data_IF_684429509180
#
_entry.id   IF_684429509180
#
_cell.length_a   1.000
_cell.length_b   1.000
_cell.length_c   1.000
_cell.angle_alpha   90.00
_cell.angle_beta   90.00
_cell.angle_gamma   90.00
#
_symmetry.space_group_name_H-M   'P 1'
#
loop_
_entity.id
_entity.type
_entity.pdbx_description
1 polymer ?
#
# COMPACT_ATOMS: atom_id res chain seq x y z
N UNK A 1 1.99 18.10 -15.96
CA UNK A 1 0.35 18.47 -15.40
C UNK A 1 -0.21 19.84 -15.50
N UNK A 2 -1.70 19.67 -15.38
CA UNK A 2 -2.04 20.98 -15.75
C UNK A 2 -1.76 21.70 -14.52
N UNK A 3 -1.45 23.34 -14.43
CA UNK A 3 -1.69 23.87 -13.49
C UNK A 3 -3.12 24.95 -13.31
N UNK A 4 -3.70 24.77 -12.26
CA UNK A 4 -4.53 25.68 -11.73
C UNK A 4 -4.65 26.85 -11.16
N UNK A 5 -4.58 27.47 -12.11
CA UNK A 5 -4.38 29.17 -11.13
C UNK A 5 -5.84 29.76 -10.56
N UNK A 6 -5.94 29.45 -9.39
CA UNK A 6 -7.14 30.31 -8.77
C UNK A 6 -7.35 31.68 -9.11
N UNK A 7 -7.93 32.09 -9.72
CA UNK A 7 -8.25 33.82 -9.03
C UNK A 7 -9.21 34.17 -8.83
N UNK A 8 -9.36 35.13 -7.99
CA UNK A 8 -10.58 35.54 -7.65
C UNK A 8 -11.87 36.28 -8.36
N UNK A 9 -13.05 35.83 -8.49
CA UNK A 9 -13.90 36.28 -9.18
C UNK A 9 -13.68 37.66 -9.77
N UNK A 10 -14.01 38.07 -10.56
CA UNK A 10 -13.60 39.80 -10.98
C UNK A 10 -14.75 39.68 -11.58
N UNK A 11 -16.15 39.50 -11.76
CA UNK A 11 -17.09 39.43 -12.84
C UNK A 11 -16.84 39.23 -14.53
N UNK A 12 -15.47 39.65 -14.79
CA UNK A 12 -15.66 39.18 -15.91
C UNK A 12 -15.59 37.40 -16.70
N UNK A 13 -15.97 36.82 -16.21
CA UNK A 13 -16.23 35.43 -15.86
C UNK A 13 -16.81 35.11 -16.41
N UNK A 14 -17.52 34.78 -17.65
CA UNK A 14 -18.53 33.55 -17.78
C UNK A 14 -18.94 32.63 -17.79
N UNK A 15 -18.85 32.46 -16.59
CA UNK A 15 -18.75 30.50 -16.01
C UNK A 15 -20.68 30.02 -16.53
N UNK A 16 -21.08 30.97 -16.39
CA UNK A 16 -22.78 30.38 -16.96
C UNK A 16 -23.28 30.72 -18.56
N UNK A 17 -23.94 29.99 -18.99
CA UNK A 17 -24.77 30.68 -20.22
C UNK A 17 -26.26 30.55 -19.94
N UNK A 18 -26.33 31.79 -19.43
CA UNK A 18 -27.74 31.49 -19.15
C UNK A 18 -28.40 32.62 -20.20
N UNK A 19 -30.03 32.03 -20.87
CA UNK A 19 -30.43 33.39 -21.71
C UNK A 19 -31.41 33.51 -21.14
N UNK A 20 -31.84 34.65 -21.32
CA UNK A 20 -33.02 35.65 -20.68
C UNK A 20 -34.19 35.08 -20.48
N UNK A 21 -34.59 34.70 -21.57
CA UNK A 21 -35.46 33.64 -22.04
C UNK A 21 -35.99 32.40 -21.04
N UNK A 22 -35.15 31.68 -20.60
CA UNK A 22 -35.20 30.83 -19.58
C UNK A 22 -35.00 31.36 -18.16
N UNK A 23 -34.86 32.77 -17.95
CA UNK A 23 -34.97 33.44 -16.45
C UNK A 23 -36.19 33.71 -16.48
N UNK A 24 -36.81 33.99 -17.54
CA UNK A 24 -37.81 35.02 -17.56
C UNK A 24 -39.34 33.69 -16.99
N UNK A 25 -39.04 32.75 -18.10
CA UNK A 25 -40.37 31.98 -18.46
C UNK A 25 -39.88 31.32 -16.55
N UNK A 26 -38.75 30.89 -16.15
CA UNK A 26 -38.70 30.25 -14.76
C UNK A 26 -38.83 31.23 -13.59
N UNK A 27 -39.13 32.69 -13.79
CA UNK A 27 -39.71 33.69 -12.78
C UNK A 27 -40.70 33.87 -12.74
N UNK A 28 -41.47 33.76 -13.87
CA UNK A 28 -42.48 34.00 -14.24
C UNK A 28 -43.58 32.80 -13.65
N UNK A 29 -42.80 31.50 -13.67
CA UNK A 29 -43.72 29.95 -13.12
C UNK A 29 -43.74 30.46 -11.67
N UNK A 30 -42.60 30.63 -11.00
CA UNK A 30 -42.13 30.67 -9.66
C UNK A 30 -42.96 32.11 -9.04
N UNK A 31 -43.23 33.16 -9.65
CA UNK A 31 -43.92 34.17 -9.62
C UNK A 31 -45.00 33.78 -9.05
N UNK A 32 -45.63 33.07 -10.54
CA UNK A 32 -47.54 32.41 -10.41
C UNK A 32 -47.83 31.95 -9.27
N UNK A 33 -46.76 30.57 -8.73
CA UNK A 33 -46.94 29.97 -8.01
C UNK A 33 -46.62 30.07 -6.18
N UNK A 34 -46.03 31.28 -6.13
CA UNK A 34 -45.85 30.93 -4.71
C UNK A 34 -45.60 33.09 -4.60
N UNK A 35 -46.01 33.86 -5.58
CA UNK A 35 -45.62 35.49 -5.15
C UNK A 35 -44.53 36.40 -4.84
N UNK A 36 -43.40 35.41 -4.85
CA UNK A 36 -42.36 35.85 -4.05
C UNK A 36 -40.95 35.54 -4.78
N UNK A 37 -40.56 36.41 -5.46
CA UNK A 37 -39.25 36.80 -5.83
C UNK A 37 -38.36 36.16 -5.62
N UNK A 38 -38.31 36.82 -4.15
CA UNK A 38 -37.12 35.95 -3.44
C UNK A 38 -37.13 34.35 -3.06
N UNK A 39 -38.15 33.98 -3.41
CA UNK A 39 -38.31 32.83 -2.55
C UNK A 39 -37.80 31.85 -4.84
N UNK A 40 -38.31 32.27 -5.70
CA UNK A 40 -37.84 32.31 -7.03
C UNK A 40 -36.67 32.19 -7.02
N UNK A 41 -35.90 33.68 -6.45
CA UNK A 41 -34.18 33.22 -6.34
C UNK A 41 -33.89 32.16 -5.99
N UNK A 42 -34.29 31.64 -4.53
CA UNK A 42 -33.40 30.82 -3.73
C UNK A 42 -33.86 29.41 -4.22
N UNK A 43 -34.71 29.09 -4.80
CA UNK A 43 -35.05 27.74 -5.38
C UNK A 43 -34.64 27.56 -6.39
N UNK A 44 -34.61 28.76 -7.18
CA UNK A 44 -32.92 28.95 -8.70
C UNK A 44 -31.87 28.51 -8.32
N UNK A 45 -31.61 29.23 -7.29
CA UNK A 45 -29.88 28.84 -6.54
C UNK A 45 -30.04 27.74 -6.34
N UNK A 46 -30.40 27.25 -5.43
CA UNK A 46 -30.65 25.80 -5.15
C UNK A 46 -30.44 24.60 -5.56
N UNK A 47 -31.62 24.67 -6.70
CA UNK A 47 -32.25 23.81 -7.88
C UNK A 47 -31.58 23.63 -9.11
N UNK A 48 -30.95 24.63 -9.62
CA UNK A 48 -30.77 25.23 -10.91
C UNK A 48 -31.84 26.18 -11.87
N UNK A 49 -31.12 26.01 -12.90
CA UNK A 49 -31.78 26.78 -14.06
C UNK A 49 -32.02 25.28 -14.92
N UNK A 50 -33.07 25.19 -15.16
CA UNK A 50 -33.65 24.03 -16.22
C UNK A 50 -34.18 25.14 -17.34
N UNK A 51 -33.07 25.17 -18.64
CA UNK A 51 -33.45 25.97 -19.62
C UNK A 51 -34.15 24.83 -20.51
N UNK A 52 -35.02 25.34 -21.56
CA UNK A 52 -35.63 24.91 -22.82
C UNK A 52 -34.28 24.93 -24.27
N UNK A 53 -33.67 26.21 -23.66
CA UNK A 53 -32.75 26.74 -24.67
C UNK A 53 -31.31 26.47 -24.27
N UNK A 54 -30.88 27.07 -22.57
CA UNK A 54 -29.89 27.49 -22.28
C UNK A 54 -29.36 25.43 -22.15
N UNK A 55 -28.01 25.59 -22.08
CA UNK A 55 -27.58 24.27 -21.00
C UNK A 55 -27.72 24.35 -19.71
N UNK A 56 -28.23 23.31 -19.31
CA UNK A 56 -28.74 22.98 -17.95
C UNK A 56 -27.81 23.77 -16.70
N UNK A 57 -28.34 24.47 -16.34
CA UNK A 57 -27.12 25.27 -15.10
C UNK A 57 -27.64 24.55 -13.97
N UNK A 58 -26.36 23.96 -13.53
CA UNK A 58 -26.43 23.28 -12.40
C UNK A 58 -26.66 24.16 -10.84
N UNK A 59 -27.43 23.96 -10.19
CA UNK A 59 -27.58 24.14 -8.59
C UNK A 59 -26.66 24.09 -8.12
N UNK A 60 -26.81 24.69 -6.81
CA UNK A 60 -26.03 24.95 -5.72
C UNK A 60 -25.86 23.45 -5.04
N UNK A 61 -27.04 22.70 -5.42
CA UNK A 61 -27.16 21.52 -4.67
C UNK A 61 -26.11 20.47 -5.27
N UNK A 62 -26.37 20.36 -6.60
CA UNK A 62 -25.77 19.78 -7.91
C UNK A 62 -24.43 19.51 -7.79
N UNK A 63 -23.64 21.54 -7.85
CA UNK A 63 -22.46 21.58 -7.38
C UNK A 63 -21.74 20.91 -6.11
N UNK A 64 -22.87 21.13 -5.04
CA UNK A 64 -22.05 20.27 -3.68
C UNK A 64 -21.81 19.18 -3.67
N UNK A 65 -22.93 18.53 -4.82
CA UNK A 65 -22.77 17.13 -4.70
C UNK A 65 -21.92 16.46 -5.50
N UNK A 66 -21.69 16.91 -6.64
CA UNK A 66 -20.38 17.40 -7.60
C UNK A 66 -19.03 17.35 -7.00
N UNK A 67 -19.28 18.04 -6.31
CA UNK A 67 -17.87 18.45 -5.45
C UNK A 67 -17.78 17.62 -3.97
N UNK A 68 -18.73 16.93 -3.48
CA UNK A 68 -18.50 15.95 -2.80
C UNK A 68 -17.93 14.57 -3.74
N UNK A 69 -18.93 14.24 -4.51
CA UNK A 69 -17.89 13.06 -5.49
C UNK A 69 -16.62 13.54 -6.28
N UNK A 70 -16.57 14.43 -6.46
CA UNK A 70 -14.85 14.47 -6.85
C UNK A 70 -13.83 14.86 -5.49
N UNK A 71 -14.48 15.12 -4.68
CA UNK A 71 -13.59 14.88 -3.27
C UNK A 71 -13.47 13.43 -2.96
N UNK A 72 -14.29 12.96 -3.06
CA UNK A 72 -14.48 11.01 -2.52
C UNK A 72 -13.35 10.44 -3.39
N UNK A 73 -13.74 10.84 -5.09
CA UNK A 73 -12.83 10.25 -6.09
C UNK A 73 -11.43 11.14 -5.76
N UNK A 74 -10.90 12.05 -5.46
CA UNK A 74 -9.82 12.48 -5.11
C UNK A 74 -9.21 11.80 -3.59
N UNK A 75 -10.28 11.57 -2.73
CA UNK A 75 -9.95 10.16 -1.34
C UNK A 75 -9.87 9.05 -1.46
N UNK A 76 -10.28 8.20 -2.73
CA UNK A 76 -10.66 7.01 -3.43
C UNK A 76 -8.73 6.74 -3.81
N UNK A 77 -8.78 7.77 -4.61
CA UNK A 77 -6.87 7.76 -5.33
C UNK A 77 -5.65 7.34 -4.38
N UNK A 78 -6.11 8.13 -2.93
CA UNK A 78 -5.08 8.12 -1.60
C UNK A 78 -5.49 7.06 -0.93
N UNK A 79 -6.93 5.66 -0.45
CA UNK A 79 -6.89 5.33 0.00
C UNK A 79 -5.82 3.73 0.15
N UNK A 80 -5.39 3.68 1.28
CA UNK A 80 -4.91 2.01 1.67
C UNK A 80 -5.62 0.97 0.99
N UNK A 81 -7.21 1.02 1.02
CA UNK A 81 -8.01 0.16 0.60
C UNK A 81 -8.30 -0.58 -0.31
N UNK A 82 -7.95 0.23 -1.29
CA UNK A 82 -8.34 -0.12 -3.06
C UNK A 82 -6.75 -0.88 -3.34
N UNK A 83 -5.61 -0.83 -2.29
CA UNK A 83 -4.10 -1.56 -2.23
C UNK A 83 -4.41 -2.71 -1.69
N UNK A 84 -4.72 -2.76 -0.21
CA UNK A 84 -5.07 -3.92 0.24
C UNK A 84 -6.49 -5.09 -0.19
N UNK A 85 -7.18 -4.39 -0.89
CA UNK A 85 -8.24 -5.18 -1.77
C UNK A 85 -6.83 -5.90 -3.03
N UNK A 86 -6.61 -5.16 -3.50
CA UNK A 86 -5.53 -5.85 -4.75
C UNK A 86 -4.81 -6.50 -4.25
N UNK A 87 -3.83 -6.35 -3.14
CA UNK A 87 -3.37 -7.45 -2.35
C UNK A 87 -4.27 -8.86 -2.21
N UNK A 88 -5.22 -8.53 -1.27
CA UNK A 88 -5.97 -9.73 -1.32
C UNK A 88 -6.48 -10.22 -2.35
N UNK A 89 -6.60 -10.07 -3.46
CA UNK A 89 -7.13 -10.42 -4.73
C UNK A 89 -5.59 -11.70 -5.25
N UNK A 90 -4.92 -10.80 -5.02
CA UNK A 90 -3.67 -11.29 -5.95
C UNK A 90 -3.34 -12.57 -4.80
N UNK A 91 -2.98 -12.17 -3.62
CA UNK A 91 -2.74 -13.70 -2.71
C UNK A 91 -3.77 -15.25 -2.78
N UNK A 92 -5.21 -14.85 -3.07
CA UNK A 92 -6.16 -15.45 -3.47
C UNK A 92 -6.30 -16.31 -4.35
N UNK A 93 -5.56 -15.62 -5.84
CA UNK A 93 -5.10 -16.34 -6.94
C UNK A 93 -3.74 -16.90 -6.72
N UNK A 94 -2.67 -16.76 -5.83
CA UNK A 94 -1.65 -17.26 -5.50
C UNK A 94 -1.83 -19.11 -5.16
N UNK A 95 -3.19 -18.91 -3.62
CA UNK A 95 -3.43 -20.09 -2.80
C UNK A 95 -3.81 -20.62 -3.78
N UNK A 96 -5.22 -20.41 -4.72
CA UNK A 96 -5.48 -20.95 -5.96
C UNK A 96 -4.40 -21.67 -6.77
N UNK A 97 -3.73 -21.38 -7.21
CA UNK A 97 -2.76 -21.37 -8.01
C UNK A 97 -1.92 -23.05 -7.36
N UNK A 98 -1.59 -22.14 -6.25
CA UNK A 98 -0.89 -23.45 -5.48
C UNK A 98 -1.59 -25.00 -5.01
N UNK A 99 -2.89 -24.61 -5.04
CA UNK A 99 -4.31 -25.54 -4.77
C UNK A 99 -3.89 -26.29 -5.85
N UNK A 100 -3.84 -26.24 -7.16
CA UNK A 100 -3.79 -26.73 -8.31
C UNK A 100 -2.82 -27.58 -8.29
N UNK A 101 -1.41 -26.95 -8.63
CA UNK A 101 0.02 -27.18 -8.41
C UNK A 101 -0.02 -28.77 -7.93
N UNK A 102 -0.39 -28.28 -6.11
CA UNK A 102 -0.29 -29.53 -5.55
C UNK A 102 -1.09 -30.61 -5.89
N UNK A 103 -2.09 -30.46 -6.37
CA UNK A 103 -3.03 -31.49 -7.05
C UNK A 103 -2.26 -31.74 -8.33
N UNK A 104 -2.05 -31.41 -9.36
CA UNK A 104 -1.05 -31.65 -11.02
C UNK A 104 0.56 -32.45 -10.40
N UNK A 105 0.91 -32.03 -8.88
CA UNK A 105 2.09 -32.92 -8.65
C UNK A 105 1.68 -34.13 -8.30
N UNK A 106 1.13 -34.16 -7.47
CA UNK A 106 0.34 -35.50 -6.59
C UNK A 106 0.39 -36.79 -8.19
N UNK A 107 -0.29 -36.08 -8.71
CA UNK A 107 -0.77 -36.74 -9.86
C UNK A 107 -0.40 -37.36 -11.12
N UNK A 108 0.79 -36.54 -11.16
CA UNK A 108 2.25 -36.35 -12.22
C UNK A 108 3.22 -37.16 -11.34
N UNK A 109 3.41 -37.33 -10.45
CA UNK A 109 4.15 -38.14 -9.46
C UNK A 109 3.67 -39.71 -9.28
N UNK A 110 2.20 -39.91 -9.12
CA UNK A 110 1.87 -40.78 -9.44
C UNK A 110 1.90 -41.53 -10.15
N UNK A 111 1.37 -41.04 -11.62
CA UNK A 111 1.66 -41.58 -12.79
C UNK A 111 2.83 -42.09 -12.95
N UNK A 112 3.76 -41.35 -12.78
CA UNK A 112 5.16 -41.55 -12.96
C UNK A 112 5.64 -42.92 -12.23
N UNK A 113 5.51 -42.99 -11.12
CA UNK A 113 5.74 -43.94 -10.28
C UNK A 113 4.90 -45.30 -10.09
N UNK A 114 3.73 -45.18 -10.50
CA UNK A 114 2.72 -46.29 -10.42
C UNK A 114 1.66 -45.85 -12.27
N UNK A 115 2.67 -46.24 -13.25
CA UNK A 115 1.69 -46.51 -14.12
C UNK A 115 1.06 -47.44 -14.60
N UNK A 116 -0.46 -47.33 -14.93
CA UNK A 116 -1.44 -47.89 -15.15
C UNK A 116 -0.99 -48.95 -16.08
N UNK A 117 -1.27 -50.89 -15.53
CA UNK A 117 -1.21 -51.72 -16.18
C UNK A 117 -2.10 -51.95 -16.91
N UNK A 118 -1.85 -52.08 -18.28
CA UNK A 118 -2.71 -52.27 -19.28
C UNK A 118 -3.17 -53.64 -19.46
N UNK A 119 -4.42 -53.75 -19.57
CA UNK A 119 -4.87 -55.14 -19.40
C UNK A 119 -3.90 -56.11 -20.61
N UNK A 120 -3.61 -55.79 -21.58
CA UNK A 120 -2.41 -56.46 -22.91
C UNK A 120 -1.12 -56.25 -21.94
N UNK A 121 -0.65 -56.78 -21.51
CA UNK A 121 0.85 -56.54 -20.91
C UNK A 121 2.09 -56.46 -21.61
N UNK A 122 1.69 -55.51 -21.89
CA UNK A 122 2.87 -55.06 -23.44
C UNK A 122 3.43 -53.62 -22.69
N UNK A 123 4.17 -53.98 -21.81
CA UNK A 123 5.11 -52.79 -20.89
C UNK A 123 5.89 -52.21 -22.03
N UNK A 124 5.41 -50.87 -22.93
CA UNK A 124 7.00 -49.84 -23.63
C UNK A 124 7.56 -49.50 -22.61
N UNK A 125 8.25 -50.32 -22.50
CA UNK A 125 9.25 -49.67 -21.37
C UNK A 125 10.52 -49.29 -22.41
N UNK A 126 10.05 -47.83 -22.96
CA UNK A 126 11.46 -47.13 -23.40
C UNK A 126 11.94 -46.42 -22.63
N UNK A 127 13.00 -46.44 -22.18
CA UNK A 127 13.33 -45.42 -21.08
C UNK A 127 13.94 -45.50 -19.81
N UNK A 128 14.98 -46.61 -19.79
CA UNK A 128 15.81 -46.50 -19.09
C UNK A 128 17.46 -47.08 -19.18
N UNK A 129 17.96 -45.97 -19.35
CA UNK A 129 19.15 -45.93 -18.98
C UNK A 129 19.74 -45.68 -17.86
N UNK A 130 20.90 -46.16 -17.58
CA UNK A 130 21.39 -46.20 -15.84
C UNK A 130 20.35 -45.15 -14.65
N UNK A 131 20.17 -45.97 -13.64
CA UNK A 131 19.97 -45.90 -12.21
C UNK A 131 18.63 -46.88 -11.79
N UNK A 132 18.97 -47.54 -10.66
CA UNK A 132 18.65 -48.74 -10.32
C UNK A 132 16.79 -47.44 -9.99
N UNK A 133 15.62 -48.30 -10.70
CA UNK A 133 14.55 -47.76 -10.34
C UNK A 133 14.07 -48.53 -9.32
N UNK A 134 13.59 -47.42 -8.32
CA UNK A 134 12.97 -47.97 -7.17
C UNK A 134 12.09 -49.17 -7.21
N UNK A 135 12.09 -49.85 -6.40
CA UNK A 135 11.26 -51.03 -6.08
C UNK A 135 9.94 -50.55 -5.85
N UNK A 136 8.77 -51.18 -6.72
CA UNK A 136 6.81 -50.67 -6.17
C UNK A 136 6.75 -50.34 -4.44
N UNK A 137 7.32 -51.24 -3.79
CA UNK A 137 7.03 -50.45 -2.15
C UNK A 137 7.92 -49.13 -2.32
N UNK A 138 9.29 -49.14 -2.78
CA UNK A 138 9.65 -47.44 -2.42
C UNK A 138 9.00 -46.78 -3.03
N UNK A 139 8.53 -46.55 -4.36
CA UNK A 139 7.75 -46.21 -5.46
C UNK A 139 6.42 -45.68 -4.38
N UNK A 140 5.86 -46.54 -3.64
CA UNK A 140 4.40 -46.39 -2.69
C UNK A 140 4.50 -45.72 -1.28
N UNK A 141 5.19 -45.85 -0.72
CA UNK A 141 6.32 -45.39 0.44
C UNK A 141 7.21 -43.82 -0.61
N UNK A 142 7.06 -43.67 -1.43
CA UNK A 142 7.66 -42.12 -1.74
C UNK A 142 6.36 -41.20 -2.04
N UNK A 143 5.30 -41.86 -2.92
CA UNK A 143 4.07 -41.19 -3.27
C UNK A 143 3.58 -40.81 -1.92
N UNK A 144 3.53 -41.65 -0.86
CA UNK A 144 2.71 -41.80 0.55
C UNK A 144 3.30 -40.63 1.25
N UNK A 145 4.72 -40.12 1.35
CA UNK A 145 5.13 -38.62 2.16
C UNK A 145 4.77 -38.04 1.04
N UNK A 146 4.95 -37.39 -0.09
CA UNK A 146 4.45 -36.56 -1.41
C UNK A 146 2.98 -36.11 -0.45
N UNK A 147 2.01 -36.94 -0.92
CA UNK A 147 0.71 -37.16 -0.04
C UNK A 147 0.75 -36.27 0.82
N UNK A 148 1.09 -36.80 2.02
CA UNK A 148 1.27 -36.48 3.29
C UNK A 148 1.69 -34.89 3.00
N UNK A 149 2.33 -34.64 2.68
CA UNK A 149 3.14 -33.16 2.52
C UNK A 149 1.93 -31.99 1.75
N UNK A 150 1.54 -32.92 0.73
CA UNK A 150 0.24 -32.05 0.21
C UNK A 150 -0.50 -32.17 1.21
N UNK A 151 -1.33 -32.91 1.12
CA UNK A 151 -2.91 -32.47 2.29
C UNK A 151 -1.90 -31.65 3.53
N UNK A 152 -0.99 -31.78 4.34
CA UNK A 152 -0.13 -30.82 5.26
C UNK A 152 -0.24 -29.20 4.48
N UNK A 153 0.03 -29.32 3.10
CA UNK A 153 -0.15 -28.00 2.93
C UNK A 153 -1.39 -27.24 2.38
N UNK A 154 -2.60 -28.31 1.85
CA UNK A 154 -3.82 -28.01 1.70
C UNK A 154 -3.90 -27.11 3.04
N UNK A 155 -4.22 -28.12 4.20
CA UNK A 155 -4.45 -27.32 5.40
C UNK A 155 -3.98 -26.43 5.82
N UNK A 156 -2.92 -26.72 5.53
CA UNK A 156 -2.23 -24.67 5.78
C UNK A 156 -2.83 -23.46 5.10
N UNK A 157 -3.01 -24.05 4.01
CA UNK A 157 -3.69 -22.98 3.03
C UNK A 157 -4.95 -23.03 3.10
N UNK A 158 -6.00 -23.38 3.72
CA UNK A 158 -7.77 -23.23 4.66
C UNK A 158 -7.39 -22.83 5.37
N UNK A 159 -6.24 -22.85 6.65
CA UNK A 159 -5.95 -21.99 7.59
C UNK A 159 -5.20 -20.94 7.44
N UNK A 160 -5.07 -20.28 6.23
CA UNK A 160 -4.56 -18.67 6.22
C UNK A 160 -5.52 -17.81 7.09
N UNK A 161 -5.05 -16.93 7.59
CA UNK A 161 -5.57 -15.70 8.38
C UNK A 161 -6.47 -14.66 6.70
N UNK A 162 -7.66 -14.22 7.01
CA UNK A 162 -8.09 -13.72 5.98
C UNK A 162 -7.48 -12.27 6.15
N UNK A 163 -6.66 -11.61 7.07
CA UNK A 163 -5.96 -10.31 6.96
C UNK A 163 -5.07 -10.54 6.36
N UNK A 164 -4.48 -9.51 5.03
CA UNK A 164 -3.65 -10.00 3.80
C UNK A 164 -2.03 -9.72 4.54
N UNK A 165 -1.42 -9.04 5.26
CA UNK A 165 -0.50 -8.93 5.79
C UNK A 165 -0.17 -9.97 6.57
N UNK A 166 -0.58 -10.50 7.15
CA UNK A 166 -0.72 -11.85 8.37
C UNK A 166 -0.69 -13.27 7.13
N UNK A 167 -1.69 -13.29 5.78
CA UNK A 167 -1.09 -14.49 5.28
C UNK A 167 0.15 -14.35 4.51
N UNK A 168 0.61 -12.96 4.17
CA UNK A 168 1.92 -12.78 3.60
C UNK A 168 3.00 -13.45 4.34
N UNK A 169 2.96 -13.24 6.03
CA UNK A 169 4.02 -13.51 6.66
C UNK A 169 4.38 -15.41 6.48
N UNK A 170 3.00 -15.53 6.88
CA UNK A 170 3.03 -17.18 6.65
C UNK A 170 3.40 -17.81 5.59
N UNK A 171 2.86 -17.63 4.35
CA UNK A 171 2.91 -17.54 2.65
C UNK A 171 4.94 -17.37 2.53
N UNK A 172 5.42 -16.72 3.21
CA UNK A 172 6.95 -16.79 3.16
C UNK A 172 7.60 -17.25 3.60
N UNK A 173 7.16 -18.13 4.62
CA UNK A 173 7.56 -19.27 5.63
C UNK A 173 7.14 -20.53 4.86
N UNK A 174 6.39 -20.19 4.20
CA UNK A 174 5.54 -21.94 3.26
C UNK A 174 6.57 -22.43 2.41
N UNK A 175 6.74 -23.63 1.65
CA UNK A 175 7.43 -24.06 1.28
C UNK A 175 6.02 -24.75 -0.76
N UNK A 176 6.51 -23.96 -1.13
CA UNK A 176 5.50 -23.85 -2.60
C UNK A 176 5.69 -24.81 -3.33
N UNK A 177 4.82 -26.21 -3.79
CA UNK A 177 5.04 -27.00 -4.51
C UNK A 177 5.01 -26.19 -6.35
N UNK A 178 4.07 -25.52 -6.54
CA UNK A 178 3.76 -24.92 -7.60
C UNK A 178 4.75 -23.63 -8.08
N UNK A 179 5.73 -24.24 -9.14
CA UNK A 179 6.86 -22.61 -9.53
C UNK A 179 6.55 -21.70 -10.15
N UNK A 180 4.84 -21.64 -10.29
CA UNK A 180 4.24 -20.78 -10.80
C UNK A 180 3.45 -19.69 -9.83
N UNK A 181 3.11 -20.62 -8.38
CA UNK A 181 2.56 -19.76 -7.63
C UNK A 181 3.63 -19.09 -6.83
N UNK A 182 4.91 -19.72 -6.77
CA UNK A 182 5.87 -19.03 -6.37
C UNK A 182 6.08 -18.05 -6.41
N UNK A 183 6.55 -17.98 -8.14
CA UNK A 183 6.43 -17.10 -8.67
C UNK A 183 6.02 -15.46 -8.48
N UNK A 184 4.52 -15.83 -9.06
CA UNK A 184 3.20 -14.68 -8.53
C UNK A 184 3.83 -14.29 -6.81
N UNK A 185 3.95 -15.10 -6.11
CA UNK A 185 3.95 -14.46 -4.33
C UNK A 185 5.69 -13.62 -4.45
N UNK A 186 7.17 -13.61 -4.92
CA UNK A 186 8.00 -13.38 -5.36
C UNK A 186 8.08 -11.75 -6.07
N UNK A 187 6.46 -11.95 -7.00
CA UNK A 187 6.40 -10.90 -8.02
C UNK A 187 5.49 -9.86 -6.87
N UNK A 188 4.27 -10.29 -6.37
CA UNK A 188 3.98 -9.81 -5.33
C UNK A 188 4.33 -8.91 -3.95
N UNK A 189 5.75 -9.69 -3.25
CA UNK A 189 6.59 -8.95 -2.46
C UNK A 189 7.32 -7.68 -2.91
N UNK A 190 8.11 -8.18 -4.16
CA UNK A 190 8.62 -7.07 -4.99
C UNK A 190 7.71 -5.60 -5.06
N UNK A 191 6.41 -5.91 -5.64
CA UNK A 191 5.84 -4.91 -5.80
C UNK A 191 5.37 -4.60 -4.89
N UNK A 192 4.61 -5.03 -3.67
CA UNK A 192 4.73 -4.35 -1.86
C UNK A 192 5.98 -3.92 -1.28
N UNK A 193 6.88 -3.87 -1.40
CA UNK A 193 8.40 -3.55 -1.38
C UNK A 193 8.44 -2.43 -1.89
N UNK A 194 8.22 -2.06 -3.31
CA UNK A 194 7.86 -1.09 -3.96
C UNK A 194 7.23 0.21 -3.11
N UNK A 195 5.88 -0.25 -3.01
CA UNK A 195 4.55 0.60 -3.18
C UNK A 195 4.39 1.21 -1.54
N UNK A 196 5.19 0.37 -0.82
CA UNK A 196 5.97 0.66 0.67
C UNK A 196 6.39 1.89 0.51
N UNK A 197 7.80 1.79 0.26
CA UNK A 197 8.85 2.93 0.51
C UNK A 197 8.56 3.92 -0.65
N UNK A 198 7.72 3.82 -1.19
CA UNK A 198 6.83 4.94 -1.88
C UNK A 198 6.17 5.64 -1.03
N UNK A 199 5.22 4.65 -0.44
CA UNK A 199 4.70 5.32 0.82
C UNK A 199 5.11 5.92 1.58
N UNK A 200 6.48 5.45 2.17
CA UNK A 200 7.59 5.83 3.26
C UNK A 200 8.23 7.38 2.77
N UNK A 201 8.13 7.50 1.44
CA UNK A 201 9.01 8.52 0.44
C UNK A 201 8.19 9.63 0.86
N UNK A 202 6.76 9.45 0.12
CA UNK A 202 5.36 10.10 0.70
C UNK A 202 5.53 10.40 1.80
N UNK A 203 5.20 9.92 2.86
CA UNK A 203 5.16 10.24 4.08
C UNK A 203 6.26 11.07 4.24
N UNK A 204 7.36 11.20 3.84
CA UNK A 204 8.47 11.77 4.49
C UNK A 204 8.57 13.00 4.00
N UNK A 205 8.60 12.98 2.40
CA UNK A 205 8.50 13.89 1.77
C UNK A 205 7.43 15.41 2.47
N UNK A 206 6.12 14.82 2.38
CA UNK A 206 5.29 15.10 3.55
C UNK A 206 5.64 15.66 4.51
N UNK A 207 6.14 15.23 5.38
CA UNK A 207 6.72 15.52 6.98
C UNK A 207 7.75 16.64 6.67
N UNK A 208 8.88 16.34 5.36
CA UNK A 208 9.43 17.48 5.34
C UNK A 208 8.83 18.81 4.62
N UNK A 209 8.03 18.78 4.13
CA UNK A 209 6.99 19.97 3.36
C UNK A 209 6.92 20.59 4.61
N UNK A 210 5.82 19.95 5.62
CA UNK A 210 5.26 20.62 6.72
C UNK A 210 6.08 20.59 7.18
N UNK A 211 8.08 20.49 7.68
CA UNK A 211 8.77 21.39 8.63
C UNK A 211 9.28 22.92 7.69
N UNK A 212 9.02 23.41 8.95
CA UNK A 212 9.84 24.77 8.17
C UNK A 212 11.06 24.81 7.70
N UNK A 213 11.41 25.57 6.85
CA UNK A 213 12.78 25.97 6.61
C UNK A 213 14.12 25.68 7.38
N UNK A 214 13.84 26.21 9.20
CA UNK A 214 14.37 26.43 9.95
C UNK A 214 14.85 24.81 10.54
N UNK A 215 13.53 24.10 10.51
CA UNK A 215 14.13 22.91 10.87
C UNK A 215 14.65 21.76 10.43
N UNK A 216 14.60 22.29 9.14
CA UNK A 216 15.41 21.24 8.27
C UNK A 216 16.71 21.78 8.09
N UNK A 217 17.14 22.94 8.12
CA UNK A 217 18.45 23.45 8.82
C UNK A 217 18.55 23.23 10.00
N UNK A 218 18.23 22.83 11.11
CA UNK A 218 18.46 22.59 12.22
C UNK A 218 18.68 21.13 12.04
N UNK A 219 17.91 20.17 11.66
CA UNK A 219 18.39 18.74 11.53
C UNK A 219 20.04 18.64 10.21
N UNK A 220 19.88 18.90 9.16
CA UNK A 220 21.07 18.79 8.65
C UNK A 220 22.15 19.09 9.37
N UNK A 221 22.46 20.57 10.28
CA UNK A 221 23.47 20.95 11.23
C UNK A 221 23.78 19.70 11.88
N UNK A 222 22.63 19.05 12.72
CA UNK A 222 22.70 17.76 13.26
C UNK A 222 23.66 16.76 12.72
N UNK A 223 22.84 16.38 11.53
CA UNK A 223 23.94 15.26 10.87
C UNK A 223 24.88 15.55 10.63
N UNK A 224 25.20 16.93 9.86
CA UNK A 224 26.90 16.79 9.54
C UNK A 224 27.55 16.83 11.11
N UNK A 225 27.18 17.10 12.29
CA UNK A 225 27.65 17.51 13.56
C UNK A 225 28.04 15.97 14.23
N UNK A 226 26.91 14.96 13.86
CA UNK A 226 27.30 13.53 14.05
C UNK A 226 28.01 12.57 13.46
N UNK A 227 27.76 13.14 12.17
CA UNK A 227 29.07 12.37 10.93
C UNK A 227 30.08 12.83 11.43
N UNK A 228 30.70 14.02 11.50
CA UNK A 228 32.36 14.83 12.01
C UNK A 228 32.55 14.13 13.63
N UNK A 229 31.45 13.63 14.28
CA UNK A 229 31.78 12.94 16.08
C UNK A 229 32.28 11.73 15.90
N UNK A 230 31.06 10.79 14.81
CA UNK A 230 31.66 9.28 14.27
C UNK A 230 32.84 9.37 13.36
N UNK A 231 32.87 9.95 12.82
CA UNK A 231 34.18 10.00 12.11
C UNK A 231 35.28 9.81 12.81
N UNK A 232 35.55 11.16 13.83
CA UNK A 232 36.86 11.08 14.90
C UNK A 232 36.71 9.91 15.61
N UNK A 233 35.31 9.71 15.89
CA UNK A 233 35.26 9.01 17.39
C UNK A 233 36.09 7.29 16.43
N UNK A 234 35.62 6.96 15.18
CA UNK A 234 35.99 6.10 14.40
C UNK A 234 37.64 5.98 14.36
N UNK A 235 38.17 7.17 13.73
CA UNK A 235 39.44 6.76 13.42
C UNK A 235 40.38 7.62 14.72
N UNK A 236 40.04 8.14 15.49
CA UNK A 236 41.30 8.33 16.69
C UNK A 236 40.56 7.91 18.32
N UNK A 237 39.33 7.29 18.23
CA UNK A 237 38.97 6.80 19.21
C UNK A 237 38.29 7.60 20.25
N UNK A 238 38.04 7.38 21.67
CA UNK A 238 37.19 8.19 22.45
C UNK A 238 37.24 9.38 23.06
N UNK A 239 38.74 9.48 23.61
CA UNK A 239 39.64 10.19 23.81
C UNK A 239 40.16 11.91 22.78
N UNK A 240 39.65 11.15 21.74
CA UNK A 240 39.98 12.56 21.15
C UNK A 240 38.82 12.99 20.08
N UNK A 241 37.52 12.28 20.25
CA UNK A 241 36.36 12.52 19.51
C UNK A 241 35.69 13.58 21.00
N UNK A 242 36.07 13.36 22.75
CA UNK A 242 35.29 14.06 23.77
C UNK A 242 34.87 15.48 23.38
N UNK A 243 35.87 16.67 22.63
CA UNK A 243 35.61 17.86 22.88
C UNK A 243 34.35 18.08 21.41
N UNK A 244 34.69 17.32 20.67
CA UNK A 244 33.19 17.34 19.36
C UNK A 244 32.00 16.86 20.19
N UNK A 245 32.04 15.17 21.02
CA UNK A 245 31.02 14.99 21.68
C UNK A 245 30.30 16.16 22.53
N UNK A 246 31.23 16.64 23.47
CA UNK A 246 30.75 18.26 24.34
C UNK A 246 30.27 18.88 23.82
N UNK A 247 30.33 19.28 22.52
CA UNK A 247 29.87 20.56 21.80
C UNK A 247 28.98 19.98 21.01
N UNK A 248 28.88 18.70 20.68
CA UNK A 248 27.00 18.31 19.92
C UNK A 248 26.19 18.69 21.31
N UNK A 249 26.50 17.65 22.07
CA UNK A 249 25.43 17.61 23.30
C UNK A 249 24.98 18.89 24.11
N UNK A 250 26.45 19.70 23.62
CA UNK A 250 25.85 21.12 24.66
C UNK A 250 24.85 21.80 23.36
N UNK A 251 24.98 21.72 22.09
CA UNK A 251 24.14 22.01 21.18
C UNK A 251 22.47 21.15 20.69
N UNK A 252 22.66 19.99 21.30
CA UNK A 252 21.72 19.06 20.48
C UNK A 252 20.89 18.47 21.79
N UNK A 253 21.91 18.48 23.15
CA UNK A 253 21.70 17.53 24.41
C UNK A 253 19.96 17.40 24.70
N UNK A 254 19.90 18.84 24.18
CA UNK A 254 17.98 18.69 24.62
C UNK A 254 17.46 17.92 24.32
N UNK A 255 17.40 18.02 23.01
CA UNK A 255 16.73 16.83 21.87
C UNK A 255 16.75 15.29 22.86
N UNK A 256 17.60 14.59 24.07
CA UNK A 256 17.42 13.90 24.40
C UNK A 256 17.07 13.35 26.55
N UNK A 257 16.43 14.93 26.19
CA UNK A 257 15.28 15.30 27.71
C UNK A 257 16.43 14.44 28.92
N UNK A 258 15.47 13.68 29.73
CA UNK A 258 16.08 13.07 31.08
C UNK A 258 16.73 11.75 30.63
N UNK A 259 17.35 11.54 29.74
CA UNK A 259 18.25 10.58 29.78
C UNK A 259 19.24 10.89 28.82
N UNK A 260 20.10 12.19 28.71
CA UNK A 260 21.51 12.39 28.08
C UNK A 260 22.51 11.19 28.06
N UNK A 261 23.34 11.11 26.61
CA UNK A 261 24.02 9.73 26.98
C UNK A 261 25.43 10.30 27.49
N UNK A 262 26.24 9.62 28.13
CA UNK A 262 27.19 9.96 27.98
C UNK A 262 28.36 9.98 27.19
N UNK A 263 28.17 8.80 26.76
CA UNK A 263 29.33 8.45 25.45
C UNK A 263 28.90 8.53 24.05
N UNK A 264 29.37 8.54 23.15
CA UNK A 264 28.96 8.61 21.66
C UNK A 264 28.67 6.94 21.01
N UNK A 265 29.06 6.53 22.12
CA UNK A 265 27.69 4.53 21.56
C UNK A 265 26.45 5.21 22.01
N UNK A 266 26.43 5.88 23.57
CA UNK A 266 25.41 5.89 24.27
C UNK A 266 24.63 6.60 23.10
N UNK A 267 24.92 7.73 22.54
CA UNK A 267 24.12 8.68 21.90
C UNK A 267 23.53 7.54 20.55
N UNK A 268 24.47 7.05 19.89
CA UNK A 268 24.00 6.58 18.30
C UNK A 268 22.84 5.34 19.21
N UNK A 269 23.23 4.44 19.97
CA UNK A 269 22.06 3.53 20.61
C UNK A 269 20.77 4.49 21.04
N UNK A 270 20.70 5.42 21.70
CA UNK A 270 19.52 6.39 21.72
C UNK A 270 19.04 7.18 20.50
N UNK A 271 19.77 7.23 19.66
CA UNK A 271 19.04 7.95 18.02
C UNK A 271 18.43 6.31 17.11
N UNK A 272 18.99 5.48 17.63
CA UNK A 272 18.26 4.26 16.97
C UNK A 272 17.28 4.10 17.77
N UNK A 273 16.96 4.25 19.39
CA UNK A 273 15.71 4.24 19.65
C UNK A 273 14.75 4.81 19.80
N UNK A 274 15.35 6.12 19.45
CA UNK A 274 14.46 7.07 19.12
C UNK A 274 13.62 7.03 18.13
N UNK A 275 14.61 6.59 16.68
CA UNK A 275 13.92 6.02 15.29
C UNK A 275 12.99 5.34 15.49
N UNK A 276 13.45 4.19 16.42
CA UNK A 276 12.17 3.30 16.41
C UNK A 276 10.79 3.39 16.91
N UNK A 277 11.07 4.26 17.88
CA UNK A 277 9.89 5.30 18.23
C UNK A 277 8.80 5.61 17.60
N UNK A 278 9.35 6.60 16.73
CA UNK A 278 8.77 7.72 15.66
C UNK A 278 8.22 6.32 14.78
N UNK A 279 9.07 5.23 14.31
CA UNK A 279 8.54 4.51 13.73
C UNK A 279 7.30 3.14 13.65
N UNK A 280 7.55 3.55 15.40
CA UNK A 280 6.10 2.50 16.15
C UNK A 280 5.13 3.61 15.93
N UNK A 281 5.36 4.39 16.55
CA UNK A 281 4.21 5.92 16.37
C UNK A 281 3.26 5.71 15.19
N UNK A 282 3.98 5.86 13.78
CA UNK A 282 3.84 5.46 12.63
C UNK A 282 3.01 4.41 12.32
N UNK A 283 3.42 3.30 12.77
CA UNK A 283 2.78 2.25 12.79
C UNK A 283 1.44 1.89 13.47
N UNK A 284 1.27 2.43 14.75
CA UNK A 284 0.68 2.64 16.23
C UNK A 284 -0.78 3.59 15.19
N UNK A 285 -0.72 4.71 13.98
CA UNK A 285 -1.77 4.71 13.54
C UNK A 285 -2.58 4.65 12.17
N UNK A 286 -2.08 3.28 12.10
CA UNK A 286 -3.25 2.77 11.44
C UNK A 286 -4.27 1.91 12.28
N UNK A 287 -5.53 2.23 12.46
CA UNK A 287 -6.72 1.69 13.00
C UNK A 287 -7.12 1.34 12.67
N UNK A 288 -7.35 -0.39 13.28
CA UNK A 288 -8.29 -1.61 12.76
C UNK A 288 -9.31 -0.79 12.32
N UNK A 289 -9.79 -0.95 11.32
CA UNK A 289 -10.97 -0.79 10.62
C UNK A 289 -11.61 -2.08 9.93
#
# INVERSE_FOLDING_TARGET
>A
MPFYRYSLWDGTQQIFHIHEEDLMEQLSDELVTHGDISNALKSMTQSGLRGKFSENTPGVQDMLQRLRSMKQQALDKYNLDHILDDIAQKLNDIVRLERIGIDNRVADVRSRLLPPVDEDGASSHQGAENGSLPTREESERLLQRIEEIADKSREFLDNLPGQPAQAIEQLKEHEFMDDGARTMFDELLRSLQGQVLDAYFRNFSQNLGSMSPRQLDSLKDMLQGLNGLLEEHLDKGELASRPLFDRFMQKYGKLFGASPPASVEELVEALLQQMSHMNSLANTHSPEM
#
